data_IF_505569807267
#
_entry.id   IF_505569807267
#
_cell.length_a   1.000
_cell.length_b   1.000
_cell.length_c   1.000
_cell.angle_alpha   90.00
_cell.angle_beta   90.00
_cell.angle_gamma   90.00
#
_symmetry.space_group_name_H-M   'P 1'
#
loop_
_entity.id
_entity.type
_entity.pdbx_description
1 polymer ?
#
# COMPACT_ATOMS: atom_id res chain seq x y z
N UNK A 1 21.29 -5.70 -1.40
CA UNK A 1 21.74 -5.87 0.20
C UNK A 1 20.88 -7.58 0.12
N UNK A 2 21.78 -8.39 1.48
CA UNK A 2 21.66 -9.63 1.36
C UNK A 2 21.16 -9.93 2.65
N UNK A 3 19.93 -10.94 2.53
CA UNK A 3 18.87 -10.85 3.72
C UNK A 3 19.25 -11.16 4.66
N UNK A 4 20.09 -12.09 5.38
CA UNK A 4 20.67 -12.83 6.43
C UNK A 4 21.66 -11.17 6.95
N UNK A 5 22.35 -10.60 6.37
CA UNK A 5 22.91 -9.42 6.40
C UNK A 5 21.58 -8.21 7.04
N UNK A 6 21.10 -8.40 6.55
CA UNK A 6 19.93 -7.10 6.82
C UNK A 6 19.07 -7.50 8.04
N UNK A 7 18.65 -8.55 8.08
CA UNK A 7 17.91 -9.14 9.38
C UNK A 7 18.90 -8.71 10.51
N UNK A 8 20.43 -9.13 10.66
CA UNK A 8 21.36 -8.73 11.85
C UNK A 8 21.27 -6.73 11.85
N UNK A 9 20.82 -6.38 11.20
CA UNK A 9 21.26 -4.72 11.61
C UNK A 9 19.94 -4.10 11.83
N UNK A 10 18.96 -4.08 13.31
CA UNK A 10 17.88 -3.65 13.51
C UNK A 10 17.03 -2.25 13.14
N UNK A 11 18.41 -1.04 12.75
CA UNK A 11 17.71 0.18 12.01
C UNK A 11 17.39 -0.17 10.57
N UNK A 12 18.73 -0.64 10.07
CA UNK A 12 18.00 -1.05 8.80
C UNK A 12 16.90 -2.07 8.23
N UNK A 13 16.39 -3.29 9.55
CA UNK A 13 15.61 -3.58 9.00
C UNK A 13 14.09 -3.05 9.67
N UNK A 14 14.10 -2.03 10.05
CA UNK A 14 12.76 -0.82 10.98
C UNK A 14 12.44 0.07 9.69
N UNK A 15 14.07 0.43 8.87
CA UNK A 15 13.92 1.13 7.69
C UNK A 15 13.35 0.42 6.41
N UNK A 16 13.10 -0.27 6.28
CA UNK A 16 12.80 -1.36 5.09
C UNK A 16 11.38 -1.99 5.73
N UNK A 17 11.08 -2.24 6.91
CA UNK A 17 9.33 -2.01 7.23
C UNK A 17 8.82 -1.27 7.50
N UNK A 18 9.62 -0.18 7.25
CA UNK A 18 8.95 1.03 8.18
C UNK A 18 7.39 1.11 7.12
N UNK A 19 6.39 1.37 7.85
CA UNK A 19 4.91 0.93 6.97
C UNK A 19 4.57 2.24 6.32
N UNK A 20 4.90 3.76 6.79
CA UNK A 20 4.61 4.67 5.98
C UNK A 20 5.81 5.24 4.74
N UNK A 21 6.73 4.49 5.05
CA UNK A 21 7.41 4.75 3.66
C UNK A 21 7.43 3.56 2.32
N UNK A 22 6.84 2.15 2.96
CA UNK A 22 5.85 1.60 2.47
C UNK A 22 4.91 1.65 1.59
N UNK A 23 3.95 2.47 2.49
CA UNK A 23 2.55 3.05 1.80
C UNK A 23 2.81 4.28 0.95
N UNK A 24 3.70 5.39 1.01
CA UNK A 24 4.06 6.17 0.23
C UNK A 24 4.82 5.44 -0.77
N UNK A 25 5.55 4.45 -1.33
CA UNK A 25 6.11 4.43 -2.23
C UNK A 25 5.17 2.96 -2.96
N UNK A 26 4.15 2.46 -2.28
CA UNK A 26 2.77 1.49 -2.83
C UNK A 26 1.80 2.78 -3.73
N UNK A 27 1.83 3.86 -3.04
CA UNK A 27 1.17 5.16 -3.66
C UNK A 27 1.40 5.56 -4.67
N UNK A 28 2.27 5.13 -5.11
CA UNK A 28 3.39 5.84 -6.35
C UNK A 28 3.03 7.30 -6.71
N UNK A 29 2.99 7.83 -5.87
CA UNK A 29 2.68 9.63 -6.43
C UNK A 29 3.95 10.33 -5.71
N UNK A 30 4.63 11.21 -6.78
CA UNK A 30 5.80 12.02 -6.49
C UNK A 30 5.30 13.03 -5.77
N UNK A 31 6.17 13.52 -4.76
CA UNK A 31 6.12 14.72 -4.07
C UNK A 31 6.76 15.87 -4.79
N UNK A 32 5.99 17.02 -4.56
CA UNK A 32 5.86 18.56 -4.83
C UNK A 32 7.07 19.20 -4.21
N UNK A 33 8.29 19.57 -4.74
CA UNK A 33 9.57 20.68 -4.38
C UNK A 33 8.84 21.96 -3.85
N UNK A 34 8.65 22.53 -2.98
CA UNK A 34 8.24 23.57 -2.44
C UNK A 34 9.22 24.83 -2.61
N UNK A 35 10.42 24.77 -2.22
CA UNK A 35 11.83 25.21 -2.20
C UNK A 35 12.17 25.44 -4.20
N UNK A 36 11.58 24.91 -4.97
CA UNK A 36 12.40 25.48 -6.28
C UNK A 36 12.92 26.46 -6.44
N UNK A 37 12.30 27.06 -6.14
CA UNK A 37 12.77 28.90 -7.18
C UNK A 37 13.23 29.72 -5.82
N UNK A 38 13.33 28.75 -4.32
CA UNK A 38 13.60 29.65 -3.24
C UNK A 38 14.65 28.83 -2.30
N UNK A 39 15.44 28.05 -2.71
CA UNK A 39 16.14 26.72 -2.71
C UNK A 39 17.42 28.00 -2.14
N UNK A 40 17.81 27.60 -0.98
CA UNK A 40 18.98 28.21 -0.32
C UNK A 40 20.03 27.52 -1.39
N UNK A 41 20.89 28.41 -2.06
CA UNK A 41 21.80 28.45 -3.01
C UNK A 41 22.84 27.19 -2.59
N UNK A 42 23.03 27.25 -1.22
CA UNK A 42 24.03 26.51 -0.43
C UNK A 42 23.65 24.55 -0.82
N UNK A 43 22.02 24.71 -0.67
CA UNK A 43 21.75 23.28 -1.06
C UNK A 43 21.43 22.62 -2.28
N UNK A 44 22.00 23.34 -3.45
CA UNK A 44 22.13 22.72 -4.71
C UNK A 44 20.79 22.44 -5.35
N UNK A 45 19.99 22.14 -4.84
CA UNK A 45 19.07 21.07 -4.98
C UNK A 45 17.88 21.88 -3.67
N UNK A 46 16.35 21.39 -4.53
CA UNK A 46 15.38 21.66 -3.35
C UNK A 46 15.27 20.46 -2.22
N UNK A 47 15.42 21.19 -0.97
CA UNK A 47 15.61 20.61 0.38
C UNK A 47 14.12 20.62 0.82
N UNK A 48 12.83 20.76 0.14
CA UNK A 48 11.50 20.63 1.17
C UNK A 48 10.67 20.05 -0.12
N UNK A 49 9.82 18.80 0.15
CA UNK A 49 9.26 17.96 -0.92
C UNK A 49 7.91 17.34 -0.04
N UNK A 50 7.04 18.09 -0.39
CA UNK A 50 5.45 17.67 0.06
C UNK A 50 4.66 16.92 -0.60
N UNK A 51 3.88 16.06 -0.40
CA UNK A 51 3.01 14.71 -0.52
C UNK A 51 1.81 14.85 0.13
N UNK A 52 0.73 15.09 -0.67
CA UNK A 52 -0.22 14.76 0.14
C UNK A 52 -0.66 13.54 -0.65
N UNK A 53 -1.07 12.62 0.44
CA UNK A 53 -1.42 10.97 0.22
C UNK A 53 -2.87 10.78 0.12
N UNK A 54 -3.90 11.56 1.05
CA UNK A 54 -5.72 11.58 1.27
C UNK A 54 -5.91 12.68 1.92
N UNK A 55 -6.92 13.64 1.67
CA UNK A 55 -7.55 14.65 2.40
C UNK A 55 -7.09 14.91 3.78
N UNK A 56 -7.10 13.56 4.28
CA UNK A 56 -6.52 13.69 5.68
C UNK A 56 -4.80 13.51 6.26
N UNK A 57 -4.45 12.92 5.14
CA UNK A 57 -2.84 13.03 5.76
C UNK A 57 -1.56 13.36 4.55
N UNK A 58 -0.75 13.99 4.93
CA UNK A 58 0.41 14.47 3.81
C UNK A 58 2.03 14.37 4.59
N UNK A 59 2.59 13.76 3.73
CA UNK A 59 4.22 13.33 3.90
C UNK A 59 4.95 14.80 3.35
N UNK A 60 5.58 15.46 4.67
CA UNK A 60 6.61 16.28 4.59
C UNK A 60 7.91 16.05 4.74
N UNK A 61 9.07 16.03 3.77
CA UNK A 61 10.23 15.09 3.72
C UNK A 61 10.88 17.03 3.83
N UNK A 62 11.78 17.13 4.66
CA UNK A 62 13.00 18.22 4.41
C UNK A 62 14.11 17.54 4.76
N UNK A 63 15.18 17.96 4.28
CA UNK A 63 16.71 17.35 3.77
C UNK A 63 17.34 18.71 3.91
N UNK A 64 18.45 18.72 4.93
CA UNK A 64 19.49 19.15 5.20
C UNK A 64 20.80 18.89 4.23
N UNK A 65 21.08 19.37 3.28
CA UNK A 65 22.45 18.91 2.16
C UNK A 65 23.48 19.46 2.63
N UNK A 66 23.47 20.55 3.65
CA UNK A 66 25.01 21.19 4.08
C UNK A 66 25.19 20.49 4.63
N UNK A 67 26.85 21.11 4.91
CA UNK A 67 27.48 20.54 6.46
C UNK A 67 27.04 20.75 7.81
N UNK A 68 26.48 22.00 7.77
CA UNK A 68 25.77 22.77 9.34
C UNK A 68 24.66 22.01 9.48
N UNK A 69 23.87 21.95 10.58
CA UNK A 69 23.06 21.95 11.15
C UNK A 69 21.93 23.07 11.07
N UNK A 70 20.96 22.68 10.56
CA UNK A 70 19.94 24.13 10.19
C UNK A 70 18.72 23.21 10.87
N UNK A 71 18.07 25.10 11.14
CA UNK A 71 16.65 24.59 11.43
C UNK A 71 15.49 25.77 10.58
N UNK A 72 14.44 24.29 10.31
CA UNK A 72 13.49 24.76 9.63
C UNK A 72 12.28 25.11 10.23
N UNK A 73 11.09 26.09 10.06
CA UNK A 73 10.27 26.60 10.74
C UNK A 73 9.46 26.63 9.34
N UNK A 74 8.06 25.78 9.24
CA UNK A 74 6.97 25.44 7.90
C UNK A 74 6.11 25.77 8.48
N UNK A 75 4.86 26.52 7.84
CA UNK A 75 3.47 26.61 8.26
C UNK A 75 2.79 25.71 7.31
N UNK A 76 1.82 25.51 8.15
CA UNK A 76 1.05 24.20 7.57
C UNK A 76 0.27 25.31 6.36
N UNK A 77 0.20 26.62 6.46
CA UNK A 77 -0.54 27.43 5.57
C UNK A 77 0.12 27.36 3.97
N UNK A 78 0.92 27.61 4.43
CA UNK A 78 1.97 27.55 3.22
C UNK A 78 2.28 26.06 2.45
N UNK A 79 2.14 25.24 3.07
CA UNK A 79 1.88 23.82 2.17
C UNK A 79 0.83 23.59 1.74
N UNK A 80 -0.19 25.00 1.84
CA UNK A 80 -1.72 24.60 1.17
C UNK A 80 -2.87 24.00 2.39
N UNK A 81 -2.12 23.59 3.81
CA UNK A 81 -2.82 23.03 4.58
C UNK A 81 -3.47 23.81 5.44
N UNK A 82 -5.07 23.61 5.72
CA UNK A 82 -6.05 24.41 6.65
C UNK A 82 -5.36 24.85 7.94
N UNK A 83 -4.76 25.84 8.53
CA UNK A 83 -3.89 26.59 9.01
C UNK A 83 -4.88 26.49 10.85
N UNK A 84 -6.47 26.46 10.46
CA UNK A 84 -7.04 26.53 11.43
C UNK A 84 -7.41 24.99 12.25
N UNK A 85 -6.83 24.13 10.94
CA UNK A 85 -7.42 22.47 11.54
C UNK A 85 -6.49 22.29 12.81
N UNK A 86 -6.66 21.01 13.29
CA UNK A 86 -5.87 20.77 14.46
C UNK A 86 -4.73 19.31 13.64
N UNK A 87 -3.41 19.32 13.55
CA UNK A 87 -2.85 18.51 13.20
C UNK A 87 -1.88 17.55 13.99
N UNK A 88 -1.54 16.30 13.76
CA UNK A 88 -1.05 16.33 14.64
C UNK A 88 0.63 15.69 13.78
N UNK A 89 1.60 16.13 13.93
CA UNK A 89 3.00 15.54 13.30
C UNK A 89 4.17 14.30 13.92
N UNK A 90 4.37 13.84 13.05
CA UNK A 90 4.89 12.78 13.42
C UNK A 90 5.99 12.40 12.62
N UNK A 91 7.83 12.04 12.91
CA UNK A 91 8.77 11.71 11.94
C UNK A 91 8.85 10.27 11.80
N UNK A 92 8.32 9.52 10.50
CA UNK A 92 8.34 8.71 10.40
C UNK A 92 9.98 7.61 10.56
N UNK A 93 10.82 8.75 10.47
CA UNK A 93 12.26 7.95 10.69
C UNK A 93 12.58 7.55 11.92
N UNK A 94 12.02 8.60 13.02
CA UNK A 94 12.37 8.50 14.38
C UNK A 94 10.89 7.58 15.08
N UNK A 95 10.75 6.38 14.40
CA UNK A 95 9.55 5.58 15.41
C UNK A 95 8.19 6.14 15.56
N UNK A 96 8.04 7.26 14.48
CA UNK A 96 6.75 8.14 14.84
C UNK A 96 6.89 9.06 15.89
N UNK A 97 7.58 9.30 16.12
CA UNK A 97 8.01 9.95 17.61
C UNK A 97 6.75 11.71 17.22
N UNK A 98 6.41 12.25 17.84
CA UNK A 98 5.71 13.53 17.90
C UNK A 98 6.80 14.26 17.68
N UNK A 99 6.28 15.70 16.79
CA UNK A 99 6.86 17.00 16.16
C UNK A 99 6.05 17.85 16.95
N UNK A 100 6.90 18.85 17.21
CA UNK A 100 6.58 20.26 17.87
C UNK A 100 5.54 20.83 16.50
N UNK A 101 4.26 21.56 17.18
CA UNK A 101 3.80 22.17 15.80
C UNK A 101 3.55 23.37 17.14
N UNK A 102 3.81 24.36 16.78
CA UNK A 102 3.95 25.96 17.53
C UNK A 102 2.99 26.49 16.39
N UNK A 103 1.79 27.22 17.22
CA UNK A 103 1.16 28.13 16.19
C UNK A 103 0.55 27.78 14.72
N UNK A 104 0.62 26.54 14.44
CA UNK A 104 0.27 26.04 13.00
C UNK A 104 1.76 26.11 12.42
N UNK A 105 2.87 25.65 12.57
CA UNK A 105 4.20 25.63 12.52
C UNK A 105 5.18 24.35 12.87
N UNK A 106 5.46 23.35 11.74
CA UNK A 106 6.22 22.59 12.04
C UNK A 106 7.28 22.90 12.45
N UNK A 107 8.24 22.89 13.57
CA UNK A 107 9.16 23.39 14.19
C UNK A 107 10.10 21.47 14.13
N UNK A 108 11.31 22.03 13.03
CA UNK A 108 12.52 21.36 12.91
C UNK A 108 13.94 22.36 13.25
N UNK A 109 14.11 21.64 14.61
CA UNK A 109 15.02 22.22 15.51
C UNK A 109 16.82 21.93 15.15
N UNK A 110 17.55 22.39 14.57
CA UNK A 110 18.84 21.79 14.90
C UNK A 110 19.23 19.84 14.54
N UNK A 111 18.46 20.49 12.84
CA UNK A 111 18.83 19.24 11.90
C UNK A 111 20.17 19.15 11.98
N UNK A 112 20.46 17.74 11.71
CA UNK A 112 22.04 17.47 11.37
C UNK A 112 22.53 17.94 10.07
N UNK A 113 23.41 17.65 9.50
CA UNK A 113 24.04 17.84 8.49
C UNK A 113 24.06 16.50 7.61
N UNK A 114 23.97 16.89 6.59
CA UNK A 114 23.51 15.09 5.71
C UNK A 114 22.45 14.40 5.46
N UNK A 115 21.41 15.21 6.37
CA UNK A 115 20.13 14.60 7.13
C UNK A 115 18.77 14.63 6.33
N UNK A 116 17.93 13.93 6.73
CA UNK A 116 16.98 14.01 6.22
C UNK A 116 15.14 13.94 7.27
N UNK A 117 14.45 14.64 7.44
CA UNK A 117 13.25 14.03 8.43
C UNK A 117 12.09 14.14 7.49
N UNK A 118 11.38 12.88 7.66
CA UNK A 118 10.72 12.86 7.23
C UNK A 118 9.10 12.88 8.38
N UNK A 119 8.28 13.94 8.35
CA UNK A 119 7.47 14.17 8.84
C UNK A 119 5.52 13.86 8.34
N UNK A 120 5.11 12.94 9.08
CA UNK A 120 3.95 12.65 8.69
C UNK A 120 3.36 13.60 9.53
N UNK A 121 2.28 14.40 8.65
CA UNK A 121 1.00 15.49 8.99
C UNK A 121 -0.57 14.64 9.05
N UNK A 122 -0.99 14.78 10.12
CA UNK A 122 -2.33 13.47 10.17
C UNK A 122 -3.08 15.20 10.49
N UNK A 123 -4.03 15.66 9.47
CA UNK A 123 -5.59 16.16 9.68
C UNK A 123 -6.23 15.49 11.37
N UNK A 124 -6.75 16.09 11.87
CA UNK A 124 -7.58 15.59 12.81
C UNK A 124 -9.43 15.92 12.89
N UNK A 125 -9.24 17.09 12.42
CA UNK A 125 -10.73 17.22 11.50
C UNK A 125 -11.50 16.60 10.66
N UNK A 126 -10.56 16.11 9.53
CA UNK A 126 -10.48 15.19 8.49
C UNK A 126 -10.89 13.59 9.42
N UNK A 127 -12.11 13.01 9.71
CA UNK A 127 -11.99 11.93 9.71
C UNK A 127 -11.53 10.30 8.23
N UNK A 128 -10.84 9.58 9.30
CA UNK A 128 -10.28 8.89 7.87
C UNK A 128 -11.25 7.95 8.09
N UNK A 129 -10.86 7.49 6.05
CA UNK A 129 -12.02 7.23 5.37
C UNK A 129 -11.54 5.80 4.39
N UNK A 130 -12.22 4.86 4.48
CA UNK A 130 -11.69 3.64 3.71
C UNK A 130 -11.62 4.24 2.57
N UNK A 131 -11.17 3.52 1.31
CA UNK A 131 -10.91 3.66 -0.35
C UNK A 131 -12.26 3.29 -1.23
N UNK A 132 -12.73 3.90 -1.49
CA UNK A 132 -13.58 3.33 -2.61
C UNK A 132 -13.03 2.64 -3.74
N UNK A 133 -14.01 1.45 -3.68
CA UNK A 133 -13.23 0.66 -4.59
C UNK A 133 -13.78 -0.34 -5.55
N UNK A 134 -14.28 -0.33 -6.86
CA UNK A 134 -15.03 -0.61 -8.04
C UNK A 134 -14.01 -2.27 -8.00
N UNK A 135 -14.78 -3.36 -7.86
CA UNK A 135 -13.97 -4.74 -8.15
C UNK A 135 -14.96 -5.38 -9.18
N UNK A 136 -14.10 -6.33 -10.07
CA UNK A 136 -15.03 -7.25 -11.19
C UNK A 136 -14.90 -8.42 -10.60
N UNK A 137 -15.76 -9.68 -10.00
CA UNK A 137 -15.66 -10.63 -9.98
C UNK A 137 -16.77 -11.43 -10.77
N UNK A 138 -15.89 -12.22 -11.32
CA UNK A 138 -17.46 -12.83 -12.30
C UNK A 138 -18.54 -14.08 -10.91
N UNK A 139 -19.84 -14.13 -11.45
CA UNK A 139 -20.84 -14.83 -10.90
C UNK A 139 -21.12 -16.45 -10.88
N UNK A 140 -20.09 -16.43 -11.59
CA UNK A 140 -20.69 -18.19 -12.21
C UNK A 140 -18.75 -18.36 -12.84
N UNK A 141 -18.46 -19.80 -12.82
CA UNK A 141 -17.31 -20.23 -13.04
C UNK A 141 -17.33 -22.03 -13.07
N UNK A 142 -16.21 -22.62 -13.94
CA UNK A 142 -16.31 -24.03 -14.18
C UNK A 142 -15.49 -24.37 -12.80
N UNK A 143 -15.58 -25.58 -12.51
CA UNK A 143 -14.18 -26.38 -11.83
C UNK A 143 -13.34 -26.37 -12.45
N UNK A 144 -11.71 -26.09 -12.41
CA UNK A 144 -10.95 -26.29 -12.84
C UNK A 144 -10.50 -25.06 -14.08
N UNK A 145 -11.50 -24.30 -14.33
CA UNK A 145 -11.31 -23.02 -14.56
C UNK A 145 -10.76 -21.77 -14.36
N UNK A 146 -9.86 -20.83 -14.97
CA UNK A 146 -8.91 -20.11 -14.51
C UNK A 146 -9.77 -18.60 -14.74
N UNK A 147 -10.82 -18.29 -13.54
CA UNK A 147 -11.39 -16.97 -13.22
C UNK A 147 -10.16 -15.74 -12.75
N UNK A 148 -10.31 -14.67 -13.72
CA UNK A 148 -9.80 -13.39 -13.27
C UNK A 148 -10.82 -12.65 -12.30
N UNK A 149 -10.00 -12.01 -11.31
CA UNK A 149 -10.80 -10.64 -10.30
C UNK A 149 -9.51 -9.69 -10.12
N UNK A 150 -10.54 -8.59 -9.87
CA UNK A 150 -9.71 -7.22 -10.72
C UNK A 150 -10.43 -6.73 -9.62
N UNK A 151 -9.82 -5.47 -8.56
CA UNK A 151 -10.11 -4.54 -8.16
C UNK A 151 -9.35 -2.87 -8.57
N UNK A 152 -9.92 -1.70 -8.17
CA UNK A 152 -9.99 0.07 -8.72
C UNK A 152 -10.03 0.55 -7.77
N UNK A 153 -9.12 1.30 -7.29
CA UNK A 153 -9.78 2.55 -6.89
C UNK A 153 -10.13 3.47 -7.11
N UNK A 154 -11.37 4.33 -6.70
CA UNK A 154 -12.19 5.75 -7.39
C UNK A 154 -11.74 7.33 -7.02
N UNK A 155 -9.99 6.50 -6.20
CA UNK A 155 -9.56 8.37 -5.60
C UNK A 155 -10.41 8.47 -4.41
N UNK A 156 -11.74 8.13 -4.56
CA UNK A 156 -12.66 8.47 -2.90
C UNK A 156 -11.62 8.23 -1.90
N UNK A 157 -11.90 8.60 -0.85
CA UNK A 157 -11.17 8.14 0.80
C UNK A 157 -9.97 7.98 0.70
N UNK A 158 -9.32 8.07 -0.25
CA UNK A 158 -7.43 7.93 -0.22
C UNK A 158 -7.52 6.94 -0.99
N UNK A 159 -5.56 6.58 -1.81
CA UNK A 159 -4.93 5.56 -2.32
C UNK A 159 -4.80 4.34 -1.58
N UNK A 160 -5.10 2.83 -2.22
CA UNK A 160 -5.11 1.73 -2.04
C UNK A 160 -3.39 1.55 -1.81
N UNK A 161 -3.37 0.67 -0.32
CA UNK A 161 -1.91 0.37 -0.39
C UNK A 161 -1.74 -1.33 -0.02
N UNK A 162 -2.96 -2.10 0.03
CA UNK A 162 -2.85 -3.64 0.02
C UNK A 162 -3.92 -4.07 -0.64
N UNK A 163 -4.07 -4.92 -1.14
CA UNK A 163 -5.11 -5.66 -1.64
C UNK A 163 -5.18 -7.73 -1.85
N UNK A 164 -6.58 -7.87 -0.34
CA UNK A 164 -6.51 -9.00 -0.10
C UNK A 164 -7.76 -9.83 -0.61
N UNK A 165 -7.66 -10.89 -1.44
CA UNK A 165 -8.58 -11.60 -2.19
C UNK A 165 -8.89 -13.15 -1.30
N UNK A 166 -9.65 -13.30 -0.57
CA UNK A 166 -10.10 -14.54 0.08
C UNK A 166 -11.23 -15.18 -1.07
N UNK A 167 -10.74 -16.37 -1.78
CA UNK A 167 -11.71 -17.03 -2.09
C UNK A 167 -13.21 -18.02 -1.49
N UNK A 168 -12.98 -18.28 -0.19
CA UNK A 168 -14.20 -18.50 0.28
C UNK A 168 -13.93 -20.61 -0.13
N UNK A 169 -12.59 -21.16 -0.39
CA UNK A 169 -12.17 -21.97 -0.53
C UNK A 169 -11.06 -22.77 0.25
N UNK A 170 -10.58 -21.38 0.89
CA UNK A 170 -9.52 -21.61 1.70
C UNK A 170 -8.41 -21.43 1.56
N UNK A 171 -8.31 -20.54 -0.15
CA UNK A 171 -6.95 -19.90 -0.38
C UNK A 171 -7.11 -18.31 -0.82
N UNK A 172 -6.31 -17.69 -0.96
CA UNK A 172 -6.15 -16.63 -0.80
C UNK A 172 -5.12 -15.90 -1.87
N UNK A 173 -4.99 -14.67 -2.54
CA UNK A 173 -4.00 -13.85 -3.43
C UNK A 173 -4.13 -12.73 -3.15
N UNK A 174 -2.68 -12.40 -3.39
CA UNK A 174 -2.69 -10.49 -2.97
C UNK A 174 -2.35 -9.89 -4.81
N UNK A 175 -3.16 -8.45 -4.72
CA UNK A 175 -2.64 -7.26 -5.50
C UNK A 175 -4.01 -7.46 -6.59
N UNK A 176 -3.96 -6.12 -7.21
CA UNK A 176 -5.38 -5.16 -7.66
C UNK A 176 -5.90 -6.17 -8.53
N UNK A 177 -5.05 -7.20 -9.39
CA UNK A 177 -5.40 -8.07 -10.70
C UNK A 177 -5.07 -9.29 -9.94
N UNK A 178 -5.50 -10.47 -9.98
CA UNK A 178 -4.92 -11.74 -9.54
C UNK A 178 -6.20 -12.90 -10.37
N UNK A 179 -5.28 -14.12 -10.91
CA UNK A 179 -6.20 -15.24 -11.08
C UNK A 179 -6.57 -16.41 -9.97
N UNK A 180 -7.61 -17.35 -10.45
CA UNK A 180 -7.92 -18.54 -8.99
C UNK A 180 -8.56 -19.25 -10.18
N UNK A 181 -8.31 -20.49 -9.77
CA UNK A 181 -9.12 -21.23 -10.06
C UNK A 181 -9.78 -22.39 -8.57
N UNK A 182 -11.53 -22.92 -8.98
CA UNK A 182 -11.68 -23.30 -8.12
C UNK A 182 -11.51 -25.27 -8.14
N UNK A 183 -11.71 -26.54 -7.01
CA UNK A 183 -11.53 -27.08 -7.75
C UNK A 183 -12.71 -27.92 -7.14
N UNK A 184 -13.85 -27.46 -6.67
CA UNK A 184 -15.03 -28.22 -6.41
C UNK A 184 -16.35 -26.88 -6.71
N UNK A 185 -17.06 -27.77 -7.64
CA UNK A 185 -18.79 -27.15 -7.48
C UNK A 185 -18.89 -26.95 -6.17
N UNK A 186 -19.54 -25.26 -6.29
CA UNK A 186 -19.72 -25.37 -4.92
C UNK A 186 -20.48 -23.37 -4.86
N UNK A 187 -21.29 -22.64 -4.08
CA UNK A 187 -21.62 -21.31 -4.29
C UNK A 187 -20.23 -21.18 -2.95
N UNK A 188 -18.88 -20.02 -3.65
CA UNK A 188 -17.94 -19.72 -3.00
C UNK A 188 -18.27 -18.18 -2.45
N UNK A 189 -17.56 -17.59 -1.74
CA UNK A 189 -17.95 -16.53 -0.87
C UNK A 189 -16.60 -15.35 -0.96
N UNK A 190 -16.40 -14.56 -2.40
CA UNK A 190 -15.24 -14.12 -2.29
C UNK A 190 -15.38 -13.08 -1.71
N UNK A 191 -14.15 -12.67 -0.56
CA UNK A 191 -13.94 -11.63 0.27
C UNK A 191 -12.90 -10.56 -0.42
N UNK A 192 -13.18 -9.10 -0.67
CA UNK A 192 -12.08 -8.70 -0.97
C UNK A 192 -11.68 -8.00 0.50
N UNK A 193 -10.31 -7.83 0.87
CA UNK A 193 -10.30 -6.57 1.80
C UNK A 193 -9.38 -5.54 1.02
N UNK A 194 -9.31 -4.34 1.29
CA UNK A 194 -8.70 -2.87 0.50
C UNK A 194 -8.18 -2.13 1.45
N UNK A 195 -6.62 -2.18 2.06
CA UNK A 195 -6.48 -1.15 2.74
C UNK A 195 -6.15 -0.09 2.32
N UNK A 196 -6.27 0.88 2.75
CA UNK A 196 -6.10 2.47 2.76
C UNK A 196 -4.91 3.07 3.56
N UNK A 197 -4.40 4.35 2.74
CA UNK A 197 -3.59 5.08 3.47
C UNK A 197 -3.98 5.72 4.87
N UNK A 198 -5.37 5.86 5.10
CA UNK A 198 -5.51 6.06 6.20
C UNK A 198 -5.72 5.20 7.25
N UNK A 199 -5.89 3.97 7.32
CA UNK A 199 -5.83 2.74 8.16
C UNK A 199 -6.99 2.14 7.93
N UNK A 200 -8.19 2.86 7.46
CA UNK A 200 -9.79 1.99 7.16
C UNK A 200 -9.66 1.33 6.40
N UNK A 201 -9.99 -0.17 6.20
CA UNK A 201 -10.16 -1.14 5.07
C UNK A 201 -11.69 -0.93 4.40
N UNK A 202 -11.72 -0.64 3.06
CA UNK A 202 -12.91 -1.24 2.40
C UNK A 202 -13.13 -3.02 2.25
N UNK A 203 -14.34 -3.45 2.81
CA UNK A 203 -14.45 -4.87 2.62
C UNK A 203 -15.50 -5.09 1.61
N UNK A 204 -15.64 -5.69 0.70
CA UNK A 204 -16.48 -6.50 -0.50
C UNK A 204 -16.66 -7.79 -0.23
N UNK A 205 -17.87 -8.71 -0.61
CA UNK A 205 -17.92 -9.51 -0.64
C UNK A 205 -18.96 -10.42 -2.10
N UNK A 206 -18.43 -10.90 -2.90
CA UNK A 206 -18.87 -11.59 -3.97
C UNK A 206 -19.68 -12.89 -3.87
N UNK A 207 -20.45 -13.27 -4.24
CA UNK A 207 -21.08 -14.84 -4.25
C UNK A 207 -20.22 -15.08 -5.93
N UNK A 208 -19.76 -16.27 -5.83
CA UNK A 208 -19.30 -17.37 -7.26
C UNK A 208 -20.08 -18.77 -7.32
N UNK A 209 -20.66 -19.02 -8.11
CA UNK A 209 -21.37 -20.12 -8.81
C UNK A 209 -20.86 -20.70 -9.07
N UNK A 210 -19.77 -21.86 -8.62
CA UNK A 210 -19.03 -22.70 -9.28
C UNK A 210 -19.55 -24.33 -9.77
N UNK A 211 -20.08 -24.73 -10.81
CA UNK A 211 -20.44 -25.99 -11.37
C UNK A 211 -19.50 -26.34 -12.52
N UNK A 212 -19.53 -27.85 -12.91
CA UNK A 212 -19.25 -28.76 -13.53
C UNK A 212 -18.54 -29.98 -12.42
N UNK A 213 -17.76 -30.60 -12.97
CA UNK A 213 -16.28 -31.66 -12.38
C UNK A 213 -15.54 -31.70 -12.39
N UNK A 214 -14.42 -31.80 -11.96
CA UNK A 214 -13.08 -31.47 -12.36
C UNK A 214 -12.89 -32.98 -12.67
N UNK A 215 -12.90 -32.85 -14.22
CA UNK A 215 -12.31 -34.40 -15.05
C UNK A 215 -10.83 -34.93 -14.42
N UNK A 216 -11.04 -35.67 -13.89
CA UNK A 216 -9.25 -36.36 -13.56
C UNK A 216 -9.16 -36.93 -14.65
N UNK A 217 -8.34 -36.62 -15.89
CA UNK A 217 -7.66 -37.01 -16.71
C UNK A 217 -6.97 -38.61 -16.72
N UNK A 218 -7.74 -39.56 -17.04
CA UNK A 218 -7.84 -40.89 -17.14
C UNK A 218 -8.13 -42.13 -16.36
N UNK A 219 -9.14 -42.69 -16.90
CA UNK A 219 -9.33 -44.21 -16.32
C UNK A 219 -8.04 -44.54 -16.76
N UNK A 220 -7.40 -44.99 -15.74
CA UNK A 220 -6.20 -46.01 -16.24
C UNK A 220 -6.61 -47.38 -16.66
N UNK A 221 -7.83 -47.59 -16.75
CA UNK A 221 -8.68 -48.99 -17.92
C UNK A 221 -8.12 -48.48 -19.09
N UNK A 222 -8.20 -47.16 -19.79
CA UNK A 222 -8.27 -46.80 -20.89
C UNK A 222 -6.62 -47.33 -21.46
N UNK A 223 -5.72 -47.62 -20.54
CA UNK A 223 -3.93 -48.33 -20.83
C UNK A 223 -4.39 -49.40 -20.89
N UNK A 224 -5.16 -50.03 -20.93
CA UNK A 224 -5.15 -52.07 -21.39
C UNK A 224 -4.75 -52.14 -22.97
N UNK A 225 -3.19 -51.93 -23.56
CA UNK A 225 -2.50 -52.52 -24.39
C UNK A 225 -2.18 -53.71 -24.68
N UNK A 226 -2.99 -54.73 -24.29
CA UNK A 226 -2.49 -56.20 -24.18
C UNK A 226 -3.97 -56.66 -24.33
N UNK A 227 -4.13 -57.29 -25.38
CA UNK A 227 -4.97 -58.78 -25.62
C UNK A 227 -4.49 -59.27 -25.56
N UNK A 228 -4.83 -60.54 -24.88
CA UNK A 228 -3.85 -61.99 -25.46
C UNK A 228 -4.86 -62.63 -26.36
N UNK A 229 -3.71 -62.73 -27.22
CA UNK A 229 -3.72 -63.62 -28.48
C UNK A 229 -4.66 -65.01 -28.13
N UNK A 230 -5.52 -65.31 -28.46
CA UNK A 230 -6.69 -66.52 -28.71
C UNK A 230 -5.54 -67.45 -29.63
N UNK A 231 -5.19 -68.48 -28.42
CA UNK A 231 -4.66 -69.78 -29.37
C UNK A 231 -5.74 -70.39 -30.15
N UNK A 232 -5.13 -70.97 -31.00
CA UNK A 232 -6.45 -71.64 -31.89
C UNK A 232 -6.01 -73.14 -31.57
#
# INVERSE_FOLDING_TARGET
DDMPVLGSQKDRLALVENTDLLNMAKVGRASTPLDLMTSDSRDEQPSIFFLQESPRQAILTVFNWTETPRSHALKLADLGLHAEHSFAALDVLNQNAPVTLQGGTVQIENQPPESVRVIKLIDGNVSSSAPTVKAQVPSVANTGETVNVAAQTEGIGGPAVDYRWDFGDGTSARGPKVSHAYTAAAHFIVRLTVEGVDGVPAVQSFSVNVTGDLRALHNLNDNRRFQDATDH
#
